data_IF_425362458611
#
_entry.id   IF_425362458611
#
_cell.length_a   1.000
_cell.length_b   1.000
_cell.length_c   1.000
_cell.angle_alpha   90.00
_cell.angle_beta   90.00
_cell.angle_gamma   90.00
#
_symmetry.space_group_name_H-M   'P 1'
#
loop_
_entity.id
_entity.type
_entity.pdbx_description
1 polymer ?
#
# COMPACT_ATOMS: atom_id res chain seq x y z
N UNK A 1 31.84 -21.39 12.90
CA UNK A 1 31.51 -21.52 11.82
C UNK A 1 31.18 -20.45 11.10
N UNK A 2 30.99 -19.20 10.68
CA UNK A 2 30.36 -18.45 9.41
C UNK A 2 29.74 -19.28 8.50
N UNK A 3 28.36 -19.80 8.33
CA UNK A 3 28.08 -20.10 7.12
C UNK A 3 27.87 -19.18 5.47
N UNK A 4 28.81 -19.35 5.42
CA UNK A 4 28.95 -18.71 3.72
C UNK A 4 27.79 -18.43 2.93
N UNK A 5 26.56 -17.57 3.23
CA UNK A 5 24.97 -17.87 2.37
C UNK A 5 25.58 -17.39 1.13
N UNK A 6 24.95 -17.77 0.26
CA UNK A 6 25.27 -18.36 -1.79
C UNK A 6 24.77 -16.87 -1.98
N UNK A 7 25.38 -15.61 -2.75
CA UNK A 7 24.93 -14.84 -3.07
C UNK A 7 23.32 -14.82 -3.77
N UNK A 8 23.37 -16.44 -4.39
CA UNK A 8 22.03 -16.34 -4.78
C UNK A 8 20.89 -16.43 -3.75
N UNK A 9 21.03 -16.78 -2.95
CA UNK A 9 19.95 -16.97 -1.97
C UNK A 9 19.75 -16.13 -1.07
N UNK A 10 20.84 -14.98 -0.84
CA UNK A 10 20.69 -13.43 -0.52
C UNK A 10 19.90 -12.99 -1.74
N UNK A 11 19.82 -12.74 -2.74
CA UNK A 11 19.50 -12.46 -4.03
C UNK A 11 17.69 -12.54 -4.05
N UNK A 12 17.23 -14.05 -3.45
CA UNK A 12 16.05 -14.95 -3.22
C UNK A 12 15.75 -14.03 -2.03
N UNK A 13 15.90 -14.18 -0.94
CA UNK A 13 15.88 -13.97 0.18
C UNK A 13 15.16 -12.15 -0.35
N UNK A 14 15.99 -11.15 -0.33
CA UNK A 14 15.42 -9.92 -0.73
C UNK A 14 14.67 -9.74 -2.17
N UNK A 15 14.55 -10.43 -2.73
CA UNK A 15 13.67 -10.37 -3.67
C UNK A 15 12.02 -10.52 -3.13
N UNK A 16 11.99 -12.15 -2.37
CA UNK A 16 10.93 -12.39 -1.52
C UNK A 16 10.51 -10.98 -1.01
N UNK A 17 11.33 -10.79 0.11
CA UNK A 17 10.54 -9.95 1.15
C UNK A 17 10.90 -8.53 0.38
N UNK A 18 11.09 -7.69 -0.56
CA UNK A 18 10.27 -7.17 -1.30
C UNK A 18 8.86 -7.12 -2.44
N UNK A 19 8.63 -8.46 -2.74
CA UNK A 19 7.22 -8.66 -3.09
C UNK A 19 6.16 -7.92 -2.52
N UNK A 20 6.09 -7.94 -1.10
CA UNK A 20 4.61 -7.11 -0.32
C UNK A 20 4.77 -5.75 -0.42
N UNK A 21 5.92 -5.10 -0.70
CA UNK A 21 5.39 -3.59 -1.16
C UNK A 21 4.83 -3.15 -2.42
N UNK A 22 5.03 -4.49 -3.27
CA UNK A 22 3.98 -4.18 -4.60
C UNK A 22 2.66 -4.99 -4.70
N UNK A 23 2.45 -5.72 -3.67
CA UNK A 23 1.23 -6.76 -3.42
C UNK A 23 0.01 -6.04 -2.85
N UNK A 24 0.54 -4.52 -2.21
CA UNK A 24 -0.43 -3.25 -1.81
C UNK A 24 -1.34 -2.64 -2.87
N UNK A 25 -2.57 -3.53 -3.11
CA UNK A 25 -3.83 -3.41 -4.10
C UNK A 25 -4.27 -1.87 -3.67
N UNK A 26 -5.59 -1.25 -4.69
CA UNK A 26 -6.28 -0.15 -4.37
C UNK A 26 -7.68 -0.67 -3.25
N UNK A 27 -6.95 0.12 -2.22
CA UNK A 27 -7.55 0.09 -0.51
C UNK A 27 -9.23 1.61 -1.02
N UNK A 28 -9.21 1.77 -2.17
CA UNK A 28 -10.61 2.76 -1.68
C UNK A 28 -11.51 2.11 -1.80
N UNK A 29 -12.07 2.67 -0.68
CA UNK A 29 -13.69 2.12 -0.76
C UNK A 29 -15.04 2.07 -1.28
N UNK A 30 -14.88 2.66 -2.76
CA UNK A 30 -15.55 3.42 -3.92
C UNK A 30 -14.49 4.48 -4.89
N UNK A 31 -15.90 5.05 -5.28
CA UNK A 31 -15.07 6.33 -5.73
C UNK A 31 -15.08 7.53 -4.61
N UNK A 32 -14.35 8.69 -5.13
CA UNK A 32 -14.09 9.60 -4.44
C UNK A 32 -14.89 10.91 -4.19
N UNK A 33 -15.36 11.16 -3.02
CA UNK A 33 -16.11 11.98 -2.89
C UNK A 33 -16.04 13.07 -3.81
N UNK A 34 -17.07 13.58 -4.14
CA UNK A 34 -17.30 15.51 -4.70
C UNK A 34 -16.83 16.10 -3.63
N UNK A 35 -16.81 17.51 -3.89
CA UNK A 35 -16.44 18.40 -3.05
C UNK A 35 -17.91 18.28 -2.12
N UNK A 36 -18.73 18.38 -2.59
CA UNK A 36 -20.53 18.84 -2.07
C UNK A 36 -20.50 17.67 -1.06
N UNK A 37 -20.14 16.58 -1.35
CA UNK A 37 -20.27 15.13 -0.18
C UNK A 37 -19.01 15.63 0.59
N UNK A 38 -17.74 15.81 0.17
CA UNK A 38 -17.27 15.77 1.31
C UNK A 38 -17.07 17.21 2.27
N UNK A 39 -17.78 18.08 1.64
CA UNK A 39 -18.19 19.33 2.42
C UNK A 39 -19.50 18.84 3.43
N UNK A 40 -20.78 17.72 2.70
CA UNK A 40 -21.16 17.17 3.85
C UNK A 40 -20.91 16.23 4.73
N UNK A 41 -19.69 15.52 4.87
CA UNK A 41 -19.09 14.84 5.39
C UNK A 41 -18.63 15.46 7.15
N UNK A 42 -18.72 16.98 6.80
CA UNK A 42 -17.96 17.73 7.62
C UNK A 42 -19.20 18.73 8.69
N UNK A 43 -19.83 18.42 7.79
CA UNK A 43 -21.50 19.20 8.17
C UNK A 43 -21.67 20.42 7.78
N UNK A 44 -21.33 20.73 6.80
CA UNK A 44 -21.15 21.80 5.76
C UNK A 44 -22.61 21.53 4.72
N UNK A 45 -23.62 22.10 5.18
CA UNK A 45 -24.60 21.56 3.77
C UNK A 45 -24.69 23.44 3.52
N UNK A 46 -25.39 23.31 1.88
CA UNK A 46 -25.87 24.59 1.46
C UNK A 46 -27.52 25.12 2.29
N UNK A 47 -27.29 26.57 2.83
CA UNK A 47 -27.87 27.04 4.07
C UNK A 47 -29.36 28.07 2.77
#
# INVERSE_FOLDING_TARGET
MTRMIPLLALGFGMALASAQAFAHGNHSHGPALTEVERQASEGIFAG
#
